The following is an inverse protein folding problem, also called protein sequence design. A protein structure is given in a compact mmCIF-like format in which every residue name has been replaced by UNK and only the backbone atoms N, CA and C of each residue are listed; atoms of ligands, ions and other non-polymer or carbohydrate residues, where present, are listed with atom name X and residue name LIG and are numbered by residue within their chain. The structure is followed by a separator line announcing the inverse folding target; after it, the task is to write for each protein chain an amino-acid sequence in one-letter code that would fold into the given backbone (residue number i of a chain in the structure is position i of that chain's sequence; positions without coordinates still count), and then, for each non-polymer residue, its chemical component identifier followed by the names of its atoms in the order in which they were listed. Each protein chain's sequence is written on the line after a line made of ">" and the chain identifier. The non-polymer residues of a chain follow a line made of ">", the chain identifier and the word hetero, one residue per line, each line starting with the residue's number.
data_IF_485751259491
#
_entry.id   IF_485751259491
#
_cell.length_a   1.000
_cell.length_b   1.000
_cell.length_c   1.000
_cell.angle_alpha   90.00
_cell.angle_beta   90.00
_cell.angle_gamma   90.00
#
_symmetry.space_group_name_H-M   'P 1'
#
loop_
_entity.id
_entity.type
_entity.pdbx_description
1 polymer ?
#
# COMPACT_ATOMS: atom_id res chain seq x y z
N UNK A 1 -0.19 -9.21 -28.35
CA UNK A 1 -0.38 -7.65 -28.41
C UNK A 1 0.79 -7.20 -27.98
N UNK A 2 1.26 -7.42 -26.62
CA UNK A 2 2.76 -7.62 -26.03
C UNK A 2 3.69 -8.10 -26.83
N UNK A 3 3.97 -8.92 -27.20
CA UNK A 3 4.76 -9.70 -27.95
C UNK A 3 5.32 -8.73 -29.46
N UNK A 4 4.12 -8.66 -30.08
CA UNK A 4 4.31 -7.56 -31.13
C UNK A 4 4.93 -5.95 -30.72
N UNK A 5 4.55 -5.51 -30.06
CA UNK A 5 4.74 -4.44 -29.25
C UNK A 5 6.68 -4.36 -28.70
N UNK A 6 7.27 -5.95 -27.89
CA UNK A 6 8.34 -6.17 -27.70
C UNK A 6 8.99 -6.62 -28.93
N UNK A 7 8.36 -7.07 -30.21
CA UNK A 7 9.49 -6.56 -31.35
C UNK A 7 9.19 -6.09 -32.12
N UNK A 8 8.82 -5.04 -32.35
CA UNK A 8 8.62 -3.61 -32.72
C UNK A 8 10.25 -2.78 -31.50
N UNK A 9 10.30 -2.49 -30.12
CA UNK A 9 11.06 -2.10 -29.60
C UNK A 9 12.17 -2.83 -29.58
N UNK A 10 12.78 -4.27 -29.68
CA UNK A 10 13.90 -4.92 -30.22
C UNK A 10 14.50 -4.44 -31.51
N UNK A 11 13.39 -4.50 -32.55
CA UNK A 11 13.63 -4.11 -33.71
C UNK A 11 14.15 -2.64 -34.06
N UNK A 12 13.87 -1.81 -33.49
CA UNK A 12 14.03 -0.53 -33.13
C UNK A 12 15.19 0.01 -32.81
N UNK A 13 15.62 -1.02 -31.52
CA UNK A 13 16.70 -1.16 -30.87
C UNK A 13 17.86 -1.51 -31.51
N UNK A 14 18.06 -2.47 -31.97
CA UNK A 14 18.85 -3.48 -32.51
C UNK A 14 19.16 -2.76 -34.27
N UNK A 15 18.46 -2.50 -34.99
CA UNK A 15 19.06 -1.74 -36.32
C UNK A 15 19.08 -0.16 -36.01
N UNK A 16 20.32 0.05 -36.90
CA UNK A 16 20.51 1.25 -36.49
C UNK A 16 19.58 2.13 -38.20
N UNK A 17 19.44 1.39 -39.28
CA UNK A 17 18.00 2.05 -39.48
C UNK A 17 17.19 2.35 -39.51
N UNK A 18 16.87 1.52 -38.58
CA UNK A 18 15.36 1.68 -37.88
C UNK A 18 14.64 2.80 -36.90
N UNK A 19 16.57 2.85 -36.30
CA UNK A 19 16.71 3.43 -34.87
C UNK A 19 16.88 5.00 -35.48
N UNK A 20 17.34 5.28 -36.74
CA UNK A 20 17.77 6.40 -37.39
C UNK A 20 16.76 6.99 -38.06
N UNK A 21 15.75 6.09 -38.62
CA UNK A 21 14.72 6.57 -38.80
C UNK A 21 13.31 7.16 -37.82
N UNK A 22 13.45 6.68 -36.70
CA UNK A 22 12.37 6.40 -35.74
C UNK A 22 13.13 8.01 -35.42
N UNK A 23 14.54 8.39 -35.19
CA UNK A 23 14.75 9.65 -34.64
C UNK A 23 14.55 10.88 -35.67
N UNK A 24 14.93 10.39 -36.73
CA UNK A 24 14.10 11.04 -37.83
C UNK A 24 12.90 11.51 -37.68
N UNK A 25 12.17 11.09 -37.94
CA UNK A 25 10.53 11.12 -37.44
C UNK A 25 10.04 12.05 -36.21
N UNK A 26 10.34 11.92 -35.35
CA UNK A 26 10.76 12.77 -34.05
C UNK A 26 11.11 14.15 -34.11
N UNK A 27 12.28 14.06 -35.09
CA UNK A 27 12.74 15.72 -35.51
C UNK A 27 11.85 16.22 -36.28
N UNK A 28 10.99 15.66 -36.83
CA UNK A 28 10.09 16.41 -37.65
C UNK A 28 8.91 16.44 -37.41
N UNK A 29 8.37 16.19 -36.40
CA UNK A 29 7.08 15.89 -35.32
C UNK A 29 7.50 16.71 -34.15
N UNK A 30 9.07 17.38 -34.01
CA UNK A 30 9.02 18.02 -33.14
C UNK A 30 8.74 17.42 -31.58
N UNK A 31 9.57 16.33 -31.59
CA UNK A 31 9.60 15.59 -30.33
C UNK A 31 11.16 15.61 -30.07
N UNK A 32 11.20 15.10 -28.68
CA UNK A 32 12.22 15.08 -28.10
C UNK A 32 12.77 13.30 -28.70
N UNK A 33 14.15 13.32 -29.41
CA UNK A 33 14.54 11.97 -29.57
C UNK A 33 14.49 11.52 -28.16
N UNK A 34 14.50 10.14 -28.49
CA UNK A 34 14.29 9.12 -27.55
C UNK A 34 13.98 7.58 -27.44
N UNK A 35 14.78 7.04 -27.25
CA UNK A 35 14.68 5.33 -27.68
C UNK A 35 13.37 4.71 -27.00
N UNK A 36 12.90 3.72 -27.84
CA UNK A 36 11.75 3.01 -27.27
C UNK A 36 12.41 2.18 -26.01
N UNK A 37 11.49 1.74 -24.78
CA UNK A 37 11.74 1.34 -23.88
C UNK A 37 11.24 -0.07 -23.59
N UNK A 38 11.78 -1.33 -23.29
CA UNK A 38 11.82 -2.61 -23.50
C UNK A 38 11.94 -3.05 -22.31
N UNK A 39 10.19 -3.92 -22.00
CA UNK A 39 9.49 -4.42 -20.62
C UNK A 39 10.79 -5.69 -19.45
N UNK A 40 11.10 -5.06 -18.54
CA UNK A 40 12.06 -6.13 -18.17
C UNK A 40 11.21 -7.01 -16.71
N UNK A 41 11.20 -7.99 -17.16
CA UNK A 41 10.48 -9.30 -16.10
C UNK A 41 10.50 -8.72 -14.16
N UNK A 42 11.84 -8.69 -14.16
CA UNK A 42 11.90 -8.66 -12.65
C UNK A 42 11.62 -7.55 -12.24
N UNK A 43 11.43 -6.05 -12.86
CA UNK A 43 10.81 -4.63 -12.67
C UNK A 43 9.45 -4.50 -12.69
N UNK A 44 8.65 -4.48 -11.67
CA UNK A 44 7.36 -4.43 -11.53
C UNK A 44 6.54 -3.77 -12.49
N UNK A 45 7.01 -2.04 -12.39
CA UNK A 45 6.30 -1.06 -13.65
C UNK A 45 6.87 -1.07 -14.82
N UNK A 46 7.60 -1.96 -15.30
CA UNK A 46 8.04 -2.01 -16.88
C UNK A 46 7.28 -2.20 -17.73
N UNK A 47 6.35 -2.78 -17.99
CA UNK A 47 5.80 -3.29 -19.17
C UNK A 47 4.34 -1.44 -18.98
N UNK A 48 4.15 -1.20 -18.07
CA UNK A 48 3.76 -0.02 -17.92
C UNK A 48 4.02 1.18 -18.56
N UNK A 49 5.49 1.40 -18.33
CA UNK A 49 6.36 2.36 -19.00
C UNK A 49 6.63 1.89 -20.43
N UNK A 50 6.99 0.86 -20.72
CA UNK A 50 7.05 0.25 -22.32
C UNK A 50 5.40 0.65 -22.93
N UNK A 51 4.74 0.05 -22.51
CA UNK A 51 3.30 0.75 -22.94
C UNK A 51 2.90 2.18 -23.46
N UNK A 52 3.34 2.74 -21.88
CA UNK A 52 3.33 4.55 -22.17
C UNK A 52 4.23 4.73 -23.48
N UNK A 53 5.46 4.66 -23.19
CA UNK A 53 6.27 5.16 -24.43
C UNK A 53 5.75 4.48 -25.94
N UNK A 54 5.55 3.08 -25.10
CA UNK A 54 4.89 2.69 -27.49
C UNK A 54 3.97 3.88 -27.64
N UNK A 55 2.83 4.00 -26.74
CA UNK A 55 1.48 4.91 -27.04
C UNK A 55 2.40 6.50 -27.19
N UNK A 56 3.17 6.89 -26.54
CA UNK A 56 3.92 8.47 -26.70
C UNK A 56 4.16 8.67 -28.62
N UNK A 57 4.65 7.52 -28.89
CA UNK A 57 5.37 7.21 -29.73
C UNK A 57 4.70 6.95 -31.60
N UNK A 58 3.30 6.67 -31.29
CA UNK A 58 2.29 6.01 -31.97
C UNK A 58 2.62 6.83 -33.31
N UNK A 59 2.74 7.79 -33.41
CA UNK A 59 3.24 8.78 -34.87
C UNK A 59 4.37 8.51 -35.69
N UNK A 60 5.48 8.54 -35.01
CA UNK A 60 6.28 8.31 -35.37
C UNK A 60 6.91 6.70 -35.97
N UNK A 61 6.55 5.84 -34.78
CA UNK A 61 5.96 4.48 -35.27
C UNK A 61 5.65 3.86 -36.32
N UNK A 62 4.27 4.53 -36.32
CA UNK A 62 3.44 4.55 -37.96
C UNK A 62 3.78 5.11 -39.28
N UNK A 63 4.64 5.72 -38.96
CA UNK A 63 5.26 6.68 -40.18
C UNK A 63 6.64 5.75 -40.57
N UNK A 64 7.45 5.20 -39.59
CA UNK A 64 8.87 4.51 -39.54
C UNK A 64 8.36 3.30 -39.89
N UNK A 65 7.47 2.27 -39.59
CA UNK A 65 6.88 1.11 -39.90
C UNK A 65 5.89 1.23 -41.28
N UNK A 66 5.58 2.18 -41.40
CA UNK A 66 4.49 2.24 -42.90
C UNK A 66 3.46 1.36 -42.43
N UNK A 67 2.71 0.61 -41.62
CA UNK A 67 1.72 -0.23 -41.25
C UNK A 67 0.46 0.15 -40.52
N UNK A 68 -0.54 0.11 -41.54
CA UNK A 68 -1.62 0.32 -41.04
C UNK A 68 -1.84 -0.99 -39.87
N UNK A 69 -1.68 -2.08 -39.71
CA UNK A 69 -1.50 -2.97 -39.04
C UNK A 69 -1.31 -2.83 -37.72
N UNK A 70 -0.74 -1.87 -36.78
CA UNK A 70 -0.41 -1.30 -35.76
C UNK A 70 -1.47 -0.52 -35.37
N UNK A 71 -2.44 -0.20 -35.78
CA UNK A 71 -3.65 0.45 -34.84
C UNK A 71 -4.05 -0.25 -34.17
N UNK A 72 -4.72 -1.09 -34.16
CA UNK A 72 -5.46 -2.30 -33.56
C UNK A 72 -4.75 -2.60 -32.30
N UNK A 73 -2.97 -2.69 -32.04
CA UNK A 73 -2.11 -3.04 -31.16
C UNK A 73 -2.21 -1.68 -30.14
N UNK A 74 -2.01 -0.46 -30.86
CA UNK A 74 -2.15 0.88 -30.28
C UNK A 74 -3.10 1.35 -29.16
N UNK A 75 -4.54 0.64 -29.99
CA UNK A 75 -5.87 0.96 -29.04
C UNK A 75 -5.80 -0.17 -28.21
N UNK A 76 -5.30 -1.10 -28.35
CA UNK A 76 -4.98 -2.30 -27.22
C UNK A 76 -3.91 -2.16 -26.33
N UNK A 77 -3.18 -1.32 -26.65
CA UNK A 77 -2.02 -0.43 -25.65
C UNK A 77 -2.63 0.24 -24.51
N UNK A 78 -3.16 1.58 -25.31
CA UNK A 78 -4.24 2.47 -24.69
C UNK A 78 -5.00 2.01 -23.68
N UNK A 79 -5.65 0.80 -23.71
CA UNK A 79 -7.08 0.00 -22.81
C UNK A 79 -5.79 -0.19 -21.93
N UNK A 80 -4.60 -0.94 -22.37
CA UNK A 80 -3.87 -2.12 -21.38
C UNK A 80 -3.16 -0.80 -20.77
N UNK A 81 -2.80 0.45 -20.94
CA UNK A 81 -1.84 1.53 -19.80
C UNK A 81 -3.20 2.01 -18.88
N UNK A 82 -4.36 2.38 -19.23
CA UNK A 82 -5.50 2.63 -18.53
C UNK A 82 -5.35 1.48 -17.57
N UNK A 83 -5.63 0.47 -17.88
CA UNK A 83 -5.72 -0.46 -17.10
C UNK A 83 -4.68 -0.87 -15.53
N UNK A 84 -3.49 -0.84 -16.40
CA UNK A 84 -2.44 -0.81 -15.39
C UNK A 84 -2.16 0.83 -14.25
N UNK A 85 -2.44 1.63 -14.89
CA UNK A 85 -2.49 2.89 -14.28
C UNK A 85 -2.56 2.89 -12.70
N UNK A 86 -3.56 2.57 -12.44
CA UNK A 86 -4.02 2.29 -10.80
C UNK A 86 -2.55 1.35 -9.69
N UNK A 87 -2.08 0.49 -10.83
CA UNK A 87 -1.24 -0.29 -10.14
C UNK A 87 0.38 0.70 -10.10
N UNK A 88 0.42 1.30 -11.01
CA UNK A 88 1.75 1.78 -11.23
C UNK A 88 1.69 3.01 -10.04
N UNK A 89 0.50 3.80 -9.94
CA UNK A 89 0.10 4.40 -9.15
C UNK A 89 0.78 4.14 -7.52
N UNK A 90 -0.60 2.91 -6.89
CA UNK A 90 0.18 2.16 -5.92
C UNK A 90 1.20 1.56 -5.42
N UNK A 91 1.90 0.98 -6.37
CA UNK A 91 3.24 0.59 -6.57
C UNK A 91 4.05 1.96 -6.32
N UNK A 92 4.43 3.07 -6.56
CA UNK A 92 4.84 3.94 -6.54
C UNK A 92 4.55 4.83 -5.10
N UNK A 93 3.62 4.83 -4.46
CA UNK A 93 3.01 4.97 -2.93
C UNK A 93 3.37 4.46 -2.14
N UNK A 94 3.61 2.77 -2.31
CA UNK A 94 3.99 1.75 -1.24
C UNK A 94 5.60 1.74 -1.28
N UNK A 95 6.32 2.46 -2.57
CA UNK A 95 7.62 2.11 -2.76
C UNK A 95 8.31 3.62 -2.01
N UNK A 96 7.40 3.94 -1.38
CA UNK A 96 7.75 5.27 -0.84
C UNK A 96 8.79 5.06 0.41
N UNK A 97 9.90 5.76 0.23
CA UNK A 97 10.71 5.43 2.14
C UNK A 97 10.20 6.74 2.79
N UNK A 98 9.70 8.08 2.69
CA UNK A 98 9.24 8.58 3.62
C UNK A 98 7.63 8.91 4.32
N UNK A 99 7.75 8.02 3.91
CA UNK A 99 5.84 7.36 5.10
C UNK A 99 6.05 6.08 5.28
N UNK A 100 5.43 5.78 6.91
CA UNK A 100 4.76 4.77 6.63
C UNK A 100 3.65 4.11 5.79
N UNK A 101 4.76 2.78 5.23
CA UNK A 101 3.81 2.01 4.17
C UNK A 101 2.58 1.52 4.97
N UNK A 102 2.90 0.67 6.20
CA UNK A 102 2.05 -0.90 6.32
C UNK A 102 1.16 -0.15 7.10
N UNK A 103 0.74 0.87 7.23
CA UNK A 103 -0.70 1.29 7.59
C UNK A 103 -1.70 1.69 5.88
N UNK A 104 -1.01 2.03 5.21
CA UNK A 104 -1.94 2.28 3.46
C UNK A 104 -1.28 0.94 2.96
N UNK A 105 -1.20 -0.21 3.12
CA UNK A 105 -1.70 -1.35 2.64
C UNK A 105 -2.88 -2.00 2.14
N UNK A 106 -3.31 -2.03 3.23
CA UNK A 106 -4.57 -1.93 3.24
C UNK A 106 -5.67 -1.33 2.79
N UNK A 107 -5.73 0.03 2.87
CA UNK A 107 -6.37 1.07 1.95
C UNK A 107 -6.58 0.71 0.32
N UNK A 108 -4.84 0.30 0.29
CA UNK A 108 -4.45 0.65 -1.13
C UNK A 108 -5.00 -1.10 -1.86
N UNK A 109 -4.69 -1.77 -1.26
CA UNK A 109 -5.13 -3.26 -1.95
C UNK A 109 -7.04 -2.84 -1.88
N UNK A 110 -7.60 -2.36 -0.92
CA UNK A 110 -8.76 -2.50 -0.94
C UNK A 110 -9.33 -1.55 -2.45
N UNK A 111 -9.06 -0.33 -2.21
CA UNK A 111 -9.22 0.35 -3.52
C UNK A 111 -9.03 -0.08 -4.88
N UNK A 112 -7.58 -0.61 -4.73
CA UNK A 112 -7.10 -1.58 -6.29
C UNK A 112 -8.97 -2.22 -6.81
N UNK A 113 -8.79 -3.26 -5.59
CA UNK A 113 -9.77 -4.46 -6.00
C UNK A 113 -11.26 -3.97 -6.71
N UNK A 114 -12.00 -2.33 -5.82
CA UNK A 114 -12.56 -1.84 -6.17
C UNK A 114 -12.63 -0.98 -7.23
N UNK A 115 -11.47 -0.95 -7.54
CA UNK A 115 -11.38 0.23 -8.93
C UNK A 115 -11.58 -1.30 -10.65
N UNK A 116 -11.59 -2.53 -9.70
CA UNK A 116 -11.13 -3.68 -10.67
C UNK A 116 -13.36 -4.20 -10.44
N UNK A 117 -13.91 -3.52 -10.08
CA UNK A 117 -15.63 -3.41 -10.49
C UNK A 117 -16.07 -3.35 -12.07
N UNK A 118 -16.35 -4.08 -12.17
CA UNK A 118 -17.50 -4.50 -13.51
C UNK A 118 -18.24 -2.67 -13.74
N UNK A 119 -18.04 -2.11 -14.74
CA UNK A 119 -18.76 -0.79 -15.16
C UNK A 119 -20.01 -1.16 -16.01
N UNK A 120 -21.07 -1.22 -16.56
CA UNK A 120 -21.95 -0.83 -17.20
C UNK A 120 -21.14 -0.59 -19.00
N UNK A 121 -20.55 0.73 -18.84
CA UNK A 121 -19.75 0.84 -19.77
C UNK A 121 -18.30 0.43 -20.60
N UNK A 122 -18.29 -1.10 -19.56
CA UNK A 122 -17.02 -1.86 -19.86
C UNK A 122 -17.27 -2.16 -20.90
N UNK A 123 -15.94 -2.67 -21.41
CA UNK A 123 -15.54 -3.13 -23.08
C UNK A 123 -15.45 -4.80 -22.51
N UNK A 124 -15.80 -5.88 -23.63
CA UNK A 124 -15.56 -7.36 -23.08
C UNK A 124 -14.07 -7.55 -22.99
N UNK A 125 -12.87 -6.83 -23.76
CA UNK A 125 -11.62 -6.65 -22.88
C UNK A 125 -10.89 -6.33 -21.73
N UNK A 126 -11.84 -5.03 -21.12
CA UNK A 126 -11.72 -4.52 -20.18
C UNK A 126 -12.43 -5.46 -18.99
N UNK A 127 -13.77 -6.57 -19.06
CA UNK A 127 -14.02 -6.82 -18.44
C UNK A 127 -13.07 -8.54 -17.99
N UNK A 128 -12.50 -9.08 -19.04
CA UNK A 128 -11.71 -10.07 -18.88
C UNK A 128 -10.54 -9.94 -18.12
N UNK A 129 -9.73 -8.46 -18.76
CA UNK A 129 -8.34 -8.02 -17.82
C UNK A 129 -8.60 -7.88 -16.07
N UNK A 130 -10.06 -7.46 -16.40
CA UNK A 130 -10.32 -6.61 -14.38
C UNK A 130 -10.68 -8.57 -13.87
N UNK A 131 -11.33 -9.46 -14.21
CA UNK A 131 -11.28 -10.24 -14.20
C UNK A 131 -9.92 -11.34 -13.79
N UNK A 132 -9.00 -10.76 -14.50
CA UNK A 132 -7.81 -11.63 -14.48
C UNK A 132 -6.93 -10.82 -13.29
N UNK A 133 -6.57 -9.85 -13.34
CA UNK A 133 -6.33 -8.95 -12.29
C UNK A 133 -6.95 -9.01 -10.76
N UNK A 134 -8.34 -8.92 -10.74
CA UNK A 134 -8.98 -9.61 -9.40
C UNK A 134 -8.37 -10.84 -8.61
N UNK A 135 -8.33 -11.74 -9.94
CA UNK A 135 -8.12 -13.10 -9.66
C UNK A 135 -6.29 -12.85 -8.78
N UNK A 136 -5.63 -12.67 -9.72
CA UNK A 136 -4.15 -12.15 -9.53
C UNK A 136 -4.18 -10.96 -7.75
N UNK A 137 -5.36 -10.56 -7.59
CA UNK A 137 -4.66 -9.49 -6.30
C UNK A 137 -5.53 -10.74 -5.18
N UNK A 138 -6.47 -11.07 -5.38
CA UNK A 138 -7.13 -11.57 -4.45
C UNK A 138 -6.50 -13.15 -3.92
N UNK A 139 -5.61 -13.55 -5.30
CA UNK A 139 -4.74 -14.74 -4.59
C UNK A 139 -3.82 -14.27 -3.85
N UNK A 140 -2.91 -13.16 -4.33
CA UNK A 140 -1.63 -12.71 -3.61
C UNK A 140 -1.93 -11.55 -2.08
N UNK A 141 -2.86 -11.44 -2.18
CA UNK A 141 -3.47 -10.43 -0.75
C UNK A 141 -4.72 -11.25 0.21
N UNK A 142 -5.03 -12.04 0.28
CA UNK A 142 -5.81 -13.19 0.64
C UNK A 142 -5.51 -12.89 2.01
N UNK A 143 -4.07 -13.19 2.58
CA UNK A 143 -3.99 -13.03 3.69
C UNK A 143 -3.46 -11.84 4.67
N UNK A 144 -3.70 -10.92 3.83
CA UNK A 144 -2.83 -9.27 4.31
C UNK A 144 -4.26 -8.55 4.69
N UNK A 145 -5.78 -9.22 4.10
CA UNK A 145 -6.65 -9.17 5.68
C UNK A 145 -6.50 -9.78 7.01
N UNK A 146 -6.27 -10.96 6.97
CA UNK A 146 -6.33 -11.32 8.03
C UNK A 146 -4.52 -11.32 9.02
N UNK A 147 -3.83 -10.43 8.21
CA UNK A 147 -2.53 -10.01 9.20
C UNK A 147 -3.32 -9.07 10.03
N UNK A 148 -3.06 -9.32 11.59
CA UNK A 148 -3.01 -8.62 12.73
C UNK A 148 -2.10 -7.37 12.70
N UNK A 149 -1.27 -7.01 12.60
CA UNK A 149 0.29 -6.04 12.40
C UNK A 149 -0.56 -4.73 11.34
N UNK A 150 -0.90 -5.16 10.56
CA UNK A 150 -1.51 -4.60 8.68
C UNK A 150 -3.06 -3.95 9.36
N UNK A 151 -3.49 -4.70 9.72
CA UNK A 151 -4.87 -4.25 10.93
C UNK A 151 -4.65 -3.02 11.70
N UNK A 152 -3.97 -3.62 12.72
CA UNK A 152 -3.71 -2.66 13.58
C UNK A 152 -2.85 -1.19 13.28
N UNK A 153 -1.85 -1.36 11.96
CA UNK A 153 -1.68 -0.29 11.98
C UNK A 153 -2.34 0.69 10.78
N UNK A 154 -2.78 0.03 9.87
CA UNK A 154 -4.33 0.60 9.17
C UNK A 154 -4.96 2.00 10.03
N UNK A 155 -5.89 1.08 11.30
CA UNK A 155 -6.50 1.42 12.01
C UNK A 155 -6.37 2.63 12.97
N UNK A 156 -4.97 2.60 13.59
CA UNK A 156 -3.91 3.58 14.27
C UNK A 156 -3.86 4.72 13.40
N UNK A 157 -3.73 4.41 12.02
CA UNK A 157 -3.54 5.77 10.76
C UNK A 157 -4.65 6.81 11.33
N UNK A 158 -4.67 8.73 11.28
CA UNK A 158 -6.14 8.94 11.65
C UNK A 158 -6.20 9.21 10.05
N UNK A 159 -5.40 9.07 8.80
CA UNK A 159 -6.03 8.85 7.56
C UNK A 159 -7.17 7.75 7.11
N UNK A 160 -7.07 6.84 7.97
CA UNK A 160 -8.30 5.75 7.44
C UNK A 160 -8.84 4.79 8.75
N UNK A 161 -9.33 6.09 9.70
CA UNK A 161 -9.78 6.04 11.08
C UNK A 161 -11.32 6.16 10.89
N UNK A 162 -11.96 6.44 9.28
CA UNK A 162 -13.15 6.61 8.92
C UNK A 162 -13.71 5.10 8.55
N UNK A 163 -12.71 4.71 8.12
CA UNK A 163 -13.17 3.32 7.22
C UNK A 163 -13.70 3.32 6.04
N UNK A 164 -13.81 4.56 5.03
CA UNK A 164 -14.40 4.97 4.03
C UNK A 164 -14.10 4.14 3.23
N UNK A 165 -12.91 3.90 3.06
CA UNK A 165 -11.88 3.01 2.16
C UNK A 165 -12.75 1.43 2.03
N UNK A 166 -13.54 0.96 2.97
CA UNK A 166 -13.77 -0.75 2.82
C UNK A 166 -15.67 -0.52 2.84
N UNK A 167 -16.17 0.91 2.62
CA UNK A 167 -17.62 0.64 2.10
C UNK A 167 -17.29 0.84 0.86
N UNK A 168 -16.41 1.43 0.11
CA UNK A 168 -16.57 0.96 -1.47
C UNK A 168 -16.45 -0.34 -2.32
N UNK A 169 -16.13 -1.36 -1.49
CA UNK A 169 -15.54 -2.59 -2.09
C UNK A 169 -17.18 -3.72 -2.20
N UNK A 170 -17.55 -3.84 -3.29
CA UNK A 170 -18.67 -4.91 -3.52
C UNK A 170 -17.95 -6.37 -2.86
N UNK A 171 -17.11 -6.50 -1.87
CA UNK A 171 -16.54 -7.36 -1.25
C UNK A 171 -18.16 -7.77 -0.06
N UNK A 172 -18.85 -8.35 0.02
CA UNK A 172 -19.70 -8.89 0.66
C UNK A 172 -19.10 -9.56 1.56
N UNK A 173 -17.94 -9.25 2.19
CA UNK A 173 -17.66 -9.84 3.47
C UNK A 173 -18.30 -8.63 4.61
N UNK A 174 -19.43 -8.35 5.04
CA UNK A 174 -19.98 -7.71 5.57
C UNK A 174 -19.33 -8.52 7.30
N UNK A 175 -18.80 -9.46 7.19
CA UNK A 175 -18.65 -10.68 8.06
C UNK A 175 -17.03 -10.42 8.61
N UNK A 176 -16.01 -9.96 8.00
CA UNK A 176 -15.15 -10.14 7.79
C UNK A 176 -14.47 -8.59 8.76
N UNK A 177 -15.04 -7.74 7.73
CA UNK A 177 -15.01 -5.88 8.03
C UNK A 177 -15.50 -6.28 9.87
N UNK A 178 -16.46 -6.64 10.16
CA UNK A 178 -17.03 -7.07 11.27
C UNK A 178 -16.83 -7.61 12.02
N UNK A 179 -15.47 -8.79 11.74
CA UNK A 179 -14.43 -9.45 12.63
C UNK A 179 -13.43 -8.25 12.85
N UNK A 180 -13.05 -7.45 12.10
CA UNK A 180 -12.08 -6.59 12.13
C UNK A 180 -12.27 -5.91 13.39
N UNK A 181 -13.64 -5.12 13.21
CA UNK A 181 -13.92 -4.16 14.18
C UNK A 181 -14.23 -5.11 15.88
N UNK A 182 -14.67 -6.20 15.09
CA UNK A 182 -15.05 -6.97 16.32
C UNK A 182 -13.72 -7.30 16.98
N UNK A 183 -13.00 -7.70 16.37
CA UNK A 183 -11.32 -8.31 16.59
C UNK A 183 -11.06 -6.98 17.64
N UNK A 184 -10.71 -6.05 16.73
CA UNK A 184 -10.86 -4.72 17.64
C UNK A 184 -11.16 -4.21 19.13
N UNK A 185 -12.81 -4.01 18.99
CA UNK A 185 -13.41 -4.17 19.98
C UNK A 185 -13.61 -5.18 21.25
N UNK A 186 -13.26 -6.23 21.02
CA UNK A 186 -12.82 -7.99 21.95
C UNK A 186 -11.37 -7.95 21.99
N UNK A 187 -10.24 -7.15 21.54
CA UNK A 187 -8.90 -6.82 21.94
C UNK A 187 -8.93 -5.68 23.21
N UNK A 188 -9.91 -4.84 22.70
CA UNK A 188 -10.65 -3.60 23.57
C UNK A 188 -10.78 -4.13 25.13
N UNK A 189 -12.14 -5.36 24.34
CA UNK A 189 -12.91 -6.18 25.74
C UNK A 189 -11.92 -6.88 26.59
N UNK A 190 -11.43 -7.53 25.67
CA UNK A 190 -9.95 -8.35 26.58
C UNK A 190 -8.76 -7.82 27.31
N UNK A 191 -8.95 -6.81 26.76
CA UNK A 191 -7.79 -5.82 28.01
C UNK A 191 -8.48 -4.80 28.98
N UNK A 192 -9.49 -4.60 28.79
CA UNK A 192 -11.01 -4.05 30.12
C UNK A 192 -11.00 -5.67 30.93
N UNK A 193 -11.18 -6.36 30.31
CA UNK A 193 -11.44 -8.00 31.40
C UNK A 193 -10.03 -8.16 31.83
N UNK A 194 -8.88 -8.17 31.62
CA UNK A 194 -7.56 -8.60 31.87
C UNK A 194 -7.16 -7.56 32.95
N UNK A 195 -7.57 -6.27 32.77
CA UNK A 195 -7.21 -4.76 34.13
C UNK A 195 -8.36 -5.11 35.06
N UNK A 196 -9.35 -5.85 34.54
CA UNK A 196 -10.54 -5.98 36.28
C UNK A 196 -10.10 -6.93 37.04
N UNK A 197 -9.63 -8.11 36.16
CA UNK A 197 -8.77 -9.44 37.10
C UNK A 197 -7.90 -9.51 37.51
N UNK A 198 -7.10 -8.11 37.21
CA UNK A 198 -5.61 -7.60 37.45
C UNK A 198 -6.38 -6.66 39.01
N UNK A 199 -7.10 -5.97 39.01
CA UNK A 199 -7.70 -5.20 39.85
C UNK A 199 -8.56 -6.11 41.11
N UNK A 200 -8.84 -7.00 41.03
CA UNK A 200 -9.11 -8.29 41.75
C UNK A 200 -8.13 -8.30 42.57
N UNK A 201 -7.11 -8.91 42.13
CA UNK A 201 -5.81 -9.89 42.74
C UNK A 201 -4.88 -8.66 43.38
N UNK A 202 -5.34 -7.78 42.98
CA UNK A 202 -4.44 -6.49 43.88
C UNK A 202 -4.91 -6.06 45.16
N UNK A 203 -6.36 -6.43 44.70
CA UNK A 203 -6.65 -5.91 46.20
C UNK A 203 -6.84 -7.34 46.80
N UNK A 204 -6.70 -8.18 46.02
CA UNK A 204 -6.50 -9.25 47.41
C UNK A 204 -5.00 -9.34 47.72
N UNK A 205 -3.78 -8.76 47.03
CA UNK A 205 -2.75 -8.61 47.98
C UNK A 205 -2.39 -7.61 48.63
N UNK A 206 -3.03 -6.86 48.24
CA UNK A 206 -3.24 -4.99 49.48
C UNK A 206 -3.42 -5.50 50.93
N UNK A 207 -4.92 -6.62 50.75
CA UNK A 207 -5.26 -6.47 52.23
C UNK A 207 -4.44 -7.38 52.64
N UNK A 208 -3.38 -8.13 52.37
CA UNK A 208 -2.28 -9.12 52.54
C UNK A 208 -0.61 -8.97 52.69
N UNK A 209 -0.06 -7.37 52.31
CA UNK A 209 0.85 -7.20 52.81
C UNK A 209 1.20 -5.77 53.23
N UNK A 210 0.57 -5.71 54.36
CA UNK A 210 0.87 -4.62 55.64
C UNK A 210 1.91 -4.80 56.67
N UNK A 211 2.77 -5.55 55.89
CA UNK A 211 4.01 -5.72 56.97
C UNK A 211 5.67 -5.66 56.37
N UNK A 212 6.30 -5.25 56.48
CA UNK A 212 7.93 -4.33 55.73
C UNK A 212 8.97 -5.11 56.15
N UNK A 213 9.91 -5.48 56.21
CA UNK A 213 10.99 -5.03 54.62
C UNK A 213 12.52 -6.07 54.51
N UNK A 214 12.91 -5.18 53.84
CA UNK A 214 14.40 -5.46 53.71
C UNK A 214 14.99 -5.68 52.07
N UNK A 215 16.31 -4.99 52.39
CA UNK A 215 17.53 -4.43 51.43
C UNK A 215 18.28 -5.51 50.40
N UNK A 216 18.88 -5.22 48.82
CA UNK A 216 19.84 -5.33 48.77
C UNK A 216 20.48 -4.37 47.52
N UNK A 217 21.63 -3.50 47.54
CA UNK A 217 22.46 -3.51 46.19
C UNK A 217 23.11 -3.99 45.74
N UNK A 218 23.81 -4.58 44.64
CA UNK A 218 25.00 -4.33 43.56
C UNK A 218 25.04 -4.44 42.11
N UNK A 219 25.89 -3.27 41.36
CA UNK A 219 26.06 -2.66 40.33
C UNK A 219 26.54 -4.16 39.35
N UNK A 220 26.36 -3.39 38.21
CA UNK A 220 27.38 -3.33 37.14
C UNK A 220 26.95 -2.84 35.76
N UNK A 221 28.20 -1.76 35.21
CA UNK A 221 28.02 -0.88 34.33
C UNK A 221 28.70 -1.78 32.78
N UNK A 222 27.19 -1.77 32.34
CA UNK A 222 28.43 -2.15 30.17
C UNK A 222 26.74 -1.48 29.48
N UNK A 223 26.54 -0.44 28.95
CA UNK A 223 25.76 0.09 27.73
C UNK A 223 25.18 1.58 27.74
N UNK A 224 25.95 2.75 28.17
CA UNK A 224 26.11 4.10 28.00
C UNK A 224 25.06 4.74 27.53
N UNK A 225 24.45 3.87 25.94
CA UNK A 225 23.66 4.73 24.99
C UNK A 225 22.49 3.63 25.04
N UNK A 226 22.58 2.43 25.31
CA UNK A 226 20.74 2.20 25.98
C UNK A 226 20.79 2.19 27.56
N UNK A 227 21.65 2.60 27.99
CA UNK A 227 21.30 2.95 29.48
C UNK A 227 20.44 4.57 29.49
N UNK A 228 20.58 5.23 28.32
CA UNK A 228 19.49 6.22 28.28
C UNK A 228 18.16 6.07 28.35
N UNK A 229 18.28 5.27 27.68
CA UNK A 229 16.41 4.42 26.90
C UNK A 229 16.04 3.55 28.09
N UNK A 230 16.71 3.06 28.54
CA UNK A 230 16.57 1.82 29.34
C UNK A 230 16.26 2.57 30.94
N UNK A 231 17.17 3.70 31.54
CA UNK A 231 16.77 4.56 32.20
C UNK A 231 15.52 5.45 31.79
N UNK A 232 14.79 5.88 31.16
CA UNK A 232 14.14 6.14 30.38
C UNK A 232 12.60 5.64 30.63
N UNK A 233 12.76 3.88 29.93
CA UNK A 233 12.06 2.73 30.08
C UNK A 233 12.32 2.38 31.76
N UNK A 234 12.83 2.39 32.70
CA UNK A 234 12.51 2.40 33.61
C UNK A 234 12.02 3.20 35.19
N UNK A 235 12.63 4.59 34.72
CA UNK A 235 11.88 5.71 35.33
C UNK A 235 10.82 6.23 34.68
N UNK A 236 10.14 5.67 33.42
CA UNK A 236 9.03 5.38 33.41
C UNK A 236 8.08 4.55 34.45
N UNK A 237 8.32 5.59 35.83
CA UNK A 237 7.50 4.90 36.53
C UNK A 237 5.80 4.66 36.11
N UNK A 238 5.73 3.75 35.76
CA UNK A 238 4.13 2.99 35.42
C UNK A 238 2.98 3.50 36.07
N UNK A 239 3.13 4.57 35.67
CA UNK A 239 1.91 5.53 35.85
C UNK A 239 0.48 4.74 35.64
N UNK A 240 0.27 3.79 35.67
CA UNK A 240 -1.24 2.99 35.58
C UNK A 240 -2.26 4.09 36.52
N UNK A 241 -3.09 4.69 36.14
CA UNK A 241 -3.94 3.92 35.49
C UNK A 241 -4.80 5.20 34.19
N UNK A 242 -4.28 6.85 34.08
CA UNK A 242 -5.44 7.30 33.52
C UNK A 242 -4.91 7.91 32.16
N UNK A 243 -3.60 7.69 31.70
CA UNK A 243 -2.85 8.55 30.27
C UNK A 243 -3.45 7.55 29.16
N UNK A 244 -3.34 5.67 29.16
CA UNK A 244 -3.57 5.19 27.93
C UNK A 244 -5.12 5.51 27.76
N UNK A 245 -6.38 5.41 28.37
CA UNK A 245 -7.76 5.87 28.32
C UNK A 245 -7.42 7.32 27.86
N UNK A 246 -6.60 8.63 28.09
CA UNK A 246 -6.52 10.09 27.04
C UNK A 246 -6.07 9.59 25.92
N UNK A 247 -4.77 8.83 25.44
CA UNK A 247 -4.43 8.45 24.38
C UNK A 247 -5.19 8.65 23.09
N UNK A 248 -6.14 7.04 23.63
CA UNK A 248 -7.16 6.21 22.55
C UNK A 248 -8.31 7.74 22.46
N UNK A 249 -8.54 8.33 23.63
CA UNK A 249 -9.77 9.51 23.30
C UNK A 249 -8.94 10.64 22.52
N UNK A 250 -7.78 11.11 22.77
CA UNK A 250 -7.23 12.08 22.18
C UNK A 250 -7.11 11.13 20.58
N UNK A 251 -6.60 9.98 20.59
CA UNK A 251 -6.78 9.54 18.42
C UNK A 251 -8.20 9.85 18.40
N UNK A 252 -9.22 9.59 19.14
CA UNK A 252 -10.41 9.18 18.77
C UNK A 252 -11.06 11.01 18.12
N UNK A 253 -10.60 12.22 19.23
CA UNK A 253 -11.06 13.22 19.55
C UNK A 253 -9.92 13.87 18.27
N UNK A 254 -9.22 13.41 17.60
CA UNK A 254 -8.10 13.74 16.96
C UNK A 254 -8.42 13.95 14.95
N UNK A 255 -8.03 15.15 14.34
CA UNK A 255 -8.76 15.33 13.49
C UNK A 255 -8.28 14.51 12.28
N UNK A 256 -9.34 14.10 11.43
CA UNK A 256 -8.89 13.27 10.20
C UNK A 256 -7.78 14.24 9.26
N UNK A 257 -6.87 13.46 9.26
CA UNK A 257 -5.63 13.85 8.02
C UNK A 257 -5.95 13.73 6.27
N UNK A 258 -5.96 14.26 6.33
CA UNK A 258 -5.77 13.98 4.41
C UNK A 258 -4.69 13.07 3.36
N UNK A 259 -5.02 11.89 2.68
CA UNK A 259 -4.64 10.95 2.49
C UNK A 259 -2.65 11.32 2.31
N UNK A 260 -2.71 13.02 1.35
CA UNK A 260 -1.32 13.34 1.42
C UNK A 260 -0.45 13.87 2.54
N UNK A 261 -1.39 14.15 3.44
CA UNK A 261 -0.49 14.68 4.57
C UNK A 261 0.36 13.28 5.59
N UNK A 262 1.51 14.14 5.82
CA UNK A 262 2.58 13.29 6.65
C UNK A 262 1.72 13.15 8.46
N UNK A 263 1.42 11.40 8.21
CA UNK A 263 0.61 10.96 9.37
C UNK A 263 1.91 11.20 10.98
N UNK A 264 3.11 11.69 10.61
CA UNK A 264 3.98 11.88 11.30
C UNK A 264 4.15 13.15 12.24
N UNK A 265 3.78 14.13 11.33
CA UNK A 265 3.49 15.59 11.76
C UNK A 265 2.56 15.46 13.05
N UNK A 266 3.16 15.77 13.77
CA UNK A 266 2.62 16.18 15.56
C UNK A 266 2.47 17.28 15.94
#
# INVERSE_FOLDING_TARGET
>A
MLSTIRYVVTYTRDSHLANEMLNKYQRSFDFIERQLIFDIITRWNSTFYMLQRFIEEEICITACLNEKLFQKHFSNAKVSKVMLEPFEAATRKLASDSLPTLSIVLPVVTTLITSLEDRSTDSSLIKKMKDVFRGSIQERFTEIYENKLVQLCTVLDPRWKDFTFLQRSSYQNHVETLSLLNKLQAFEAKQLAYLYLQEQYNNLLRNNLAVSPVNAQQNEEKEKEFDLFDMMITNRQVTSSNTRDSELLMYENERELHRNENSLEW
#
